data_IF_078303935242
#
_entry.id   IF_078303935242
#
_cell.length_a   1.000
_cell.length_b   1.000
_cell.length_c   1.000
_cell.angle_alpha   90.00
_cell.angle_beta   90.00
_cell.angle_gamma   90.00
#
_symmetry.space_group_name_H-M   'P 1'
#
loop_
_entity.id
_entity.type
_entity.pdbx_description
1 polymer ?
#
# COMPACT_ATOMS: atom_id res chain seq x y z
N UNK A 1 -13.65 -20.71 23.72
CA UNK A 1 -12.42 -19.74 23.76
C UNK A 1 -12.54 -18.44 23.10
N UNK A 2 -12.17 -17.22 23.48
CA UNK A 2 -11.95 -16.16 23.15
C UNK A 2 -11.31 -16.00 21.92
N UNK A 3 -12.40 -15.91 20.60
CA UNK A 3 -10.93 -15.70 18.91
C UNK A 3 -10.14 -14.40 19.71
N UNK A 4 -9.05 -14.80 19.12
CA UNK A 4 -7.46 -13.60 19.60
C UNK A 4 -8.02 -12.73 18.18
N UNK A 5 -8.88 -11.80 18.55
CA UNK A 5 -8.80 -10.59 17.11
C UNK A 5 -7.18 -11.00 16.30
N UNK A 6 -7.52 -10.01 14.88
CA UNK A 6 -6.46 -10.28 13.84
C UNK A 6 -4.96 -9.59 14.66
N UNK A 7 -4.15 -10.10 14.18
CA UNK A 7 -3.01 -9.67 14.20
C UNK A 7 -2.07 -8.66 13.20
N UNK A 8 -1.81 -7.82 13.50
CA UNK A 8 -1.53 -6.80 12.49
C UNK A 8 -0.16 -6.51 12.70
N UNK A 9 0.83 -7.01 11.93
CA UNK A 9 2.10 -6.47 11.33
C UNK A 9 2.51 -4.66 11.42
N UNK A 10 3.50 -4.78 12.04
CA UNK A 10 3.82 -3.35 11.41
C UNK A 10 5.34 -3.06 11.26
N UNK A 11 5.96 -3.13 9.89
CA UNK A 11 7.20 -2.54 9.53
C UNK A 11 7.90 -1.52 10.19
N UNK A 12 9.41 -1.38 10.96
CA UNK A 12 9.62 0.49 10.70
C UNK A 12 10.28 0.94 9.38
N UNK A 13 9.66 0.02 8.35
CA UNK A 13 10.88 0.74 7.06
C UNK A 13 11.86 0.98 7.46
N UNK A 14 12.76 2.48 6.61
CA UNK A 14 13.92 3.05 6.79
C UNK A 14 14.13 3.87 8.36
N UNK A 15 14.98 3.06 8.91
CA UNK A 15 15.27 3.37 10.58
C UNK A 15 16.18 4.48 10.57
N UNK A 16 16.62 5.44 9.57
CA UNK A 16 16.96 6.73 9.52
C UNK A 16 15.86 7.70 8.96
N UNK A 17 14.80 7.27 8.55
CA UNK A 17 13.60 7.82 8.38
C UNK A 17 12.73 7.79 9.59
N UNK A 18 11.23 8.46 9.45
CA UNK A 18 10.45 9.08 10.62
C UNK A 18 9.64 7.44 11.18
N UNK A 19 9.50 6.15 10.10
CA UNK A 19 9.10 4.90 10.53
C UNK A 19 9.33 4.16 11.71
N UNK A 20 10.16 4.00 12.32
CA UNK A 20 10.33 3.95 13.79
C UNK A 20 10.03 4.90 14.58
N UNK A 21 9.83 5.73 14.44
CA UNK A 21 9.14 6.61 16.31
C UNK A 21 7.70 6.83 15.70
N UNK A 22 7.15 6.62 14.40
CA UNK A 22 5.72 6.67 14.06
C UNK A 22 5.08 5.22 14.63
N UNK A 23 6.35 3.82 14.40
CA UNK A 23 5.71 2.53 14.88
C UNK A 23 6.08 2.35 16.58
N UNK A 24 6.44 2.84 17.40
CA UNK A 24 6.96 3.10 18.75
C UNK A 24 5.85 3.87 19.03
N UNK A 25 5.07 4.97 18.63
CA UNK A 25 4.03 5.86 18.84
C UNK A 25 2.53 4.58 18.54
N UNK A 26 2.42 4.14 17.70
CA UNK A 26 0.84 3.29 17.27
C UNK A 26 1.45 2.13 18.43
N UNK A 27 2.68 1.48 18.61
CA UNK A 27 2.81 0.30 19.91
C UNK A 27 2.15 0.95 20.70
N UNK A 28 2.53 2.15 21.33
CA UNK A 28 2.12 3.07 22.94
C UNK A 28 0.83 2.91 22.55
N UNK A 29 -0.21 3.46 21.64
CA UNK A 29 -1.66 4.27 21.73
C UNK A 29 -2.34 2.65 21.41
N UNK A 30 -2.03 2.00 20.38
CA UNK A 30 -2.50 1.02 19.68
C UNK A 30 -2.77 -0.63 20.25
N UNK A 31 -1.66 -1.07 20.67
CA UNK A 31 -1.12 -2.24 21.30
C UNK A 31 -1.98 -2.74 22.64
N UNK A 32 -2.44 -1.82 22.89
CA UNK A 32 -3.46 -2.01 24.26
C UNK A 32 -4.97 -2.28 23.65
N UNK A 33 -5.28 -2.72 22.02
CA UNK A 33 -6.55 -2.17 21.46
C UNK A 33 -6.74 -3.39 20.66
N UNK A 34 -5.56 -3.32 19.80
CA UNK A 34 -4.94 -4.42 18.96
C UNK A 34 -4.41 -5.61 19.18
N UNK A 35 -3.84 -6.36 18.70
CA UNK A 35 -2.77 -7.51 18.87
C UNK A 35 -1.84 -7.03 17.47
N UNK A 36 -0.74 -6.73 18.00
CA UNK A 36 0.18 -5.75 17.16
C UNK A 36 1.56 -6.65 17.10
N UNK A 37 2.29 -7.00 16.14
CA UNK A 37 3.73 -7.68 15.66
C UNK A 37 4.75 -6.89 15.02
N UNK A 38 5.49 -6.34 15.76
CA UNK A 38 6.79 -5.65 15.54
C UNK A 38 7.69 -6.45 14.90
N UNK A 39 7.82 -5.65 13.13
CA UNK A 39 8.70 -6.02 12.34
C UNK A 39 10.14 -5.34 11.80
N UNK A 40 11.17 -5.59 12.17
CA UNK A 40 12.15 -4.75 12.02
C UNK A 40 12.59 -4.37 13.24
N UNK A 41 14.19 -4.15 13.70
CA UNK A 41 14.06 -3.63 15.06
C UNK A 41 15.94 -2.90 14.62
N UNK A 42 16.38 -2.41 15.44
CA UNK A 42 18.30 -2.33 15.44
C UNK A 42 18.26 -0.94 15.29
N UNK A 43 19.72 -0.30 15.01
CA UNK A 43 20.24 0.93 15.48
C UNK A 43 19.66 2.08 14.64
N UNK A 44 19.32 2.69 15.38
CA UNK A 44 18.65 4.16 14.84
C UNK A 44 19.34 5.14 14.36
N UNK A 45 19.09 5.89 13.08
CA UNK A 45 20.49 6.82 13.27
C UNK A 45 19.28 8.06 11.88
N UNK A 46 18.55 8.84 13.20
CA UNK A 46 17.91 9.36 12.09
C UNK A 46 18.42 11.00 11.39
N UNK A 47 17.83 10.71 9.69
CA UNK A 47 18.25 11.44 8.59
C UNK A 47 19.66 11.11 8.21
N UNK A 48 20.14 9.92 8.74
CA UNK A 48 21.32 9.31 8.17
C UNK A 48 21.06 8.08 7.33
N UNK A 49 20.60 7.82 6.47
CA UNK A 49 20.35 6.94 5.49
C UNK A 49 22.27 5.91 5.37
N UNK A 50 21.98 4.25 5.76
CA UNK A 50 23.43 3.79 5.38
C UNK A 50 22.90 2.53 4.73
N UNK A 51 23.63 1.67 4.17
CA UNK A 51 23.39 0.52 3.96
C UNK A 51 22.96 -0.37 4.64
N UNK A 52 23.34 -0.25 6.18
CA UNK A 52 23.28 -1.12 7.31
C UNK A 52 21.57 -0.75 7.59
N UNK A 53 20.74 0.13 7.49
CA UNK A 53 19.34 0.78 7.85
C UNK A 53 18.84 -0.15 6.63
N UNK A 54 19.17 0.21 4.99
CA UNK A 54 18.43 -0.24 3.99
C UNK A 54 18.70 -1.96 4.16
N UNK A 55 19.52 -2.62 4.86
CA UNK A 55 19.26 -4.56 4.87
C UNK A 55 18.42 -4.38 5.67
N UNK A 56 18.08 -3.72 6.91
CA UNK A 56 17.17 -3.87 7.61
C UNK A 56 15.69 -3.95 7.33
N UNK A 57 15.71 -2.59 6.45
CA UNK A 57 14.54 -2.18 5.78
C UNK A 57 13.73 -3.20 5.24
N UNK A 58 14.96 -3.82 3.91
CA UNK A 58 14.84 -5.09 3.42
C UNK A 58 14.28 -6.39 4.08
N UNK A 59 15.36 -6.95 4.96
CA UNK A 59 14.94 -7.78 6.21
C UNK A 59 13.41 -8.03 6.33
N UNK A 60 12.79 -6.90 7.39
CA UNK A 60 11.62 -6.36 7.71
C UNK A 60 10.39 -6.88 6.91
N UNK A 61 10.44 -6.27 5.12
CA UNK A 61 10.02 -6.51 4.34
C UNK A 61 9.85 -8.13 3.86
N UNK A 62 11.09 -8.97 3.89
CA UNK A 62 10.75 -10.27 3.91
C UNK A 62 10.70 -11.34 4.94
N UNK A 63 10.45 -10.42 5.90
CA UNK A 63 10.01 -11.30 7.18
C UNK A 63 8.60 -11.09 7.19
N UNK A 64 8.11 -9.55 6.86
CA UNK A 64 6.53 -9.83 6.98
C UNK A 64 5.59 -10.57 5.92
N UNK A 65 6.42 -11.39 4.92
CA UNK A 65 5.82 -11.89 3.85
C UNK A 65 5.87 -13.34 4.37
N UNK A 66 6.97 -13.61 4.74
CA UNK A 66 7.01 -15.01 5.77
C UNK A 66 5.80 -15.25 7.40
N UNK A 67 5.42 -14.21 7.77
CA UNK A 67 4.56 -13.64 9.21
C UNK A 67 2.97 -13.92 8.20
N UNK A 68 3.15 -12.97 7.03
CA UNK A 68 1.43 -13.19 6.17
C UNK A 68 1.18 -14.67 6.09
N UNK A 69 2.30 -15.77 4.89
CA UNK A 69 2.44 -16.82 4.63
C UNK A 69 1.83 -18.03 6.06
N UNK A 70 2.63 -18.03 7.06
CA UNK A 70 2.57 -18.76 7.78
C UNK A 70 0.78 -18.44 8.61
N UNK A 71 0.65 -17.18 8.71
CA UNK A 71 -1.12 -16.65 9.29
C UNK A 71 -0.53 -16.71 10.41
N UNK A 72 0.65 -15.92 10.81
CA UNK A 72 1.03 -15.27 12.53
C UNK A 72 0.63 -13.43 12.25
N UNK A 73 0.41 -12.85 10.91
CA UNK A 73 -0.43 -11.68 10.95
C UNK A 73 -1.12 -12.20 9.51
N UNK A 74 -2.74 -11.12 10.11
CA UNK A 74 -3.17 -11.10 9.23
C UNK A 74 -3.71 -9.93 8.02
N UNK A 75 -2.26 -8.98 8.48
CA UNK A 75 -2.33 -7.56 7.41
C UNK A 75 -0.79 -6.98 8.20
N UNK A 76 -0.05 -6.27 7.31
CA UNK A 76 1.29 -5.65 7.31
C UNK A 76 0.84 -4.24 6.86
N UNK A 77 1.14 -3.12 8.08
CA UNK A 77 1.21 -1.78 8.03
C UNK A 77 2.53 -1.15 7.78
N UNK A 78 3.10 -0.72 6.76
CA UNK A 78 4.84 -0.81 6.46
C UNK A 78 4.72 1.07 6.40
N UNK A 79 6.06 0.99 7.55
CA UNK A 79 6.79 1.82 7.70
C UNK A 79 7.35 2.41 6.06
N UNK A 80 7.66 3.72 5.82
CA UNK A 80 8.46 4.81 4.95
C UNK A 80 9.32 3.86 5.05
N UNK A 81 10.11 3.52 3.16
CA UNK A 81 11.30 2.91 3.03
C UNK A 81 11.67 4.14 1.84
N UNK A 82 13.37 4.35 2.19
CA UNK A 82 13.86 5.19 0.96
C UNK A 82 14.17 3.53 -0.70
N UNK A 83 13.96 4.10 -1.48
CA UNK A 83 14.14 3.04 -2.95
C UNK A 83 15.35 3.15 -3.02
N UNK A 84 15.97 4.33 -3.59
CA UNK A 84 17.40 4.72 -3.82
C UNK A 84 18.23 3.70 -2.76
N UNK A 85 18.07 3.62 -1.17
CA UNK A 85 18.93 2.72 -0.65
C UNK A 85 18.22 1.30 -0.63
N UNK A 86 17.05 1.07 -0.42
CA UNK A 86 16.94 -0.34 -0.98
C UNK A 86 17.44 -0.79 -2.35
N UNK A 87 17.88 -0.31 -3.24
CA UNK A 87 17.97 -0.64 -4.65
C UNK A 87 19.48 -0.95 -4.40
N UNK A 88 20.65 -0.13 -3.40
CA UNK A 88 21.64 -0.63 -3.09
C UNK A 88 22.08 -1.80 -2.37
N UNK A 89 21.01 -2.39 -1.71
CA UNK A 89 21.09 -3.40 -1.31
C UNK A 89 20.12 -4.79 -1.71
N UNK A 90 20.45 -4.58 -3.38
CA UNK A 90 19.73 -5.66 -4.19
C UNK A 90 17.39 -5.63 -4.04
N UNK A 91 17.16 -4.71 -3.97
CA UNK A 91 15.92 -4.05 -3.93
C UNK A 91 15.34 -3.86 -5.02
N UNK A 92 14.95 -4.80 -6.30
CA UNK A 92 14.87 -4.72 -7.59
C UNK A 92 13.63 -4.61 -7.60
N UNK A 93 12.56 -4.04 -7.19
CA UNK A 93 11.03 -3.68 -6.98
C UNK A 93 11.05 -1.84 -7.16
N UNK A 94 9.82 -1.54 -7.83
CA UNK A 94 9.44 0.12 -8.08
C UNK A 94 8.99 0.56 -6.87
N UNK A 95 8.35 -0.13 -5.74
CA UNK A 95 8.21 -0.27 -4.43
C UNK A 95 7.46 -1.36 -3.66
N UNK A 96 7.32 -1.27 -2.35
CA UNK A 96 6.28 -1.91 -1.11
C UNK A 96 5.41 -3.03 -2.41
N UNK A 97 3.90 -1.98 -2.94
CA UNK A 97 3.35 -2.82 -3.65
C UNK A 97 3.50 -3.85 -4.62
N UNK A 98 4.88 -3.20 -5.25
CA UNK A 98 5.07 -4.13 -6.64
C UNK A 98 6.31 -5.87 -5.57
N UNK A 99 6.61 -5.34 -4.77
CA UNK A 99 7.50 -6.05 -4.26
C UNK A 99 6.18 -7.64 -3.59
N UNK A 100 4.79 -6.91 -2.73
CA UNK A 100 4.08 -7.85 -2.17
C UNK A 100 3.08 -8.45 -3.25
N UNK A 101 3.12 -7.91 -4.13
CA UNK A 101 2.02 -8.28 -5.48
C UNK A 101 2.99 -9.93 -6.14
N UNK A 102 4.18 -9.77 -6.49
CA UNK A 102 5.64 -10.59 -6.40
C UNK A 102 5.35 -11.68 -5.54
N UNK A 103 5.45 -11.22 -4.51
CA UNK A 103 5.88 -12.14 -3.54
C UNK A 103 3.91 -13.23 -2.58
N UNK A 104 3.31 -12.85 -3.22
CA UNK A 104 2.00 -13.48 -3.33
C UNK A 104 1.20 -13.95 -4.69
N UNK A 105 2.63 -14.10 -5.69
CA UNK A 105 2.04 -14.06 -7.20
C UNK A 105 1.08 -13.83 -8.07
N UNK A 106 0.33 -12.23 -6.83
CA UNK A 106 -0.31 -11.41 -8.03
C UNK A 106 0.36 -10.58 -9.21
N UNK A 107 -0.09 -10.26 -9.86
CA UNK A 107 -0.14 -9.62 -11.39
C UNK A 107 0.20 -8.41 -10.99
N UNK A 108 1.61 -7.11 -11.22
CA UNK A 108 0.91 -6.08 -10.53
C UNK A 108 0.11 -5.44 -11.37
N UNK A 109 -0.24 -5.94 -12.64
CA UNK A 109 -2.24 -5.42 -13.14
C UNK A 109 -3.11 -5.61 -12.64
N UNK A 110 -3.14 -6.39 -11.39
CA UNK A 110 -4.06 -7.50 -10.47
C UNK A 110 -4.00 -6.43 -8.86
N UNK A 111 -3.11 -5.22 -8.60
CA UNK A 111 -3.45 -4.67 -7.56
C UNK A 111 -4.13 -3.32 -8.20
N UNK A 112 -4.42 -2.64 -6.84
CA UNK A 112 -5.27 -1.44 -7.15
C UNK A 112 -4.47 -0.51 -5.68
N UNK A 113 -3.92 0.49 -5.60
CA UNK A 113 -3.92 1.79 -4.73
C UNK A 113 -5.22 2.79 -4.54
N UNK A 114 -5.52 2.43 -3.40
CA UNK A 114 -6.40 3.22 -2.74
C UNK A 114 -5.57 4.10 -1.46
N UNK A 115 -6.78 5.10 -1.52
CA UNK A 115 -6.43 6.05 -0.24
C UNK A 115 -8.17 6.11 0.74
N UNK A 116 -8.18 5.60 1.98
CA UNK A 116 -8.95 5.47 2.70
C UNK A 116 -9.34 6.50 3.89
N UNK A 117 -10.23 7.59 3.06
CA UNK A 117 -10.09 8.54 4.77
C UNK A 117 -11.73 7.99 4.86
N UNK A 118 -11.96 8.76 6.31
CA UNK A 118 -13.23 8.85 6.89
C UNK A 118 -14.49 9.25 6.16
N UNK A 119 -14.04 10.34 5.67
CA UNK A 119 -15.19 11.47 4.70
C UNK A 119 -14.97 10.91 3.00
N UNK A 120 -14.19 10.41 2.67
CA UNK A 120 -13.34 10.15 1.17
C UNK A 120 -12.40 8.87 0.77
N UNK A 121 -12.89 8.07 -0.02
CA UNK A 121 -12.14 6.74 -0.70
C UNK A 121 -12.07 6.88 -1.89
N UNK A 122 -11.02 7.01 -2.08
CA UNK A 122 -10.76 6.88 -3.46
C UNK A 122 -9.85 5.62 -4.04
N UNK A 123 -10.29 5.00 -5.12
CA UNK A 123 -9.18 4.06 -5.86
C UNK A 123 -8.68 4.77 -7.09
N UNK A 124 -7.52 4.22 -7.48
CA UNK A 124 -6.69 4.99 -8.72
C UNK A 124 -6.79 3.86 -9.76
N UNK A 125 -7.23 4.52 -10.89
CA UNK A 125 -6.75 4.06 -12.54
C UNK A 125 -5.76 3.40 -12.94
N UNK A 126 -5.40 4.61 -12.39
CA UNK A 126 -3.61 4.59 -13.13
C UNK A 126 -2.59 5.58 -11.60
N UNK A 127 -1.40 5.67 -11.34
CA UNK A 127 -0.40 5.52 -10.10
C UNK A 127 0.22 6.62 -10.66
N UNK A 128 1.58 5.98 -10.62
CA UNK A 128 2.55 7.44 -11.05
C UNK A 128 3.19 7.38 -12.07
N UNK A 129 2.54 7.42 -12.90
CA UNK A 129 2.66 7.83 -14.68
C UNK A 129 2.94 9.38 -14.84
N UNK A 130 3.43 9.45 -15.68
CA UNK A 130 3.31 10.78 -16.63
C UNK A 130 2.21 11.51 -17.31
N UNK A 131 1.39 12.41 -17.01
CA UNK A 131 0.48 12.72 -17.42
C UNK A 131 0.01 12.08 -18.87
N UNK A 132 0.94 12.12 -20.01
CA UNK A 132 0.67 11.83 -20.88
C UNK A 132 0.59 10.56 -21.46
N UNK A 133 1.26 9.98 -20.66
CA UNK A 133 1.29 7.98 -20.57
C UNK A 133 -0.08 7.74 -19.41
N UNK A 134 -0.78 7.65 -18.53
CA UNK A 134 -1.66 8.10 -18.01
C UNK A 134 -3.26 8.02 -18.91
N UNK A 135 -3.17 8.96 -19.70
CA UNK A 135 -4.02 9.51 -20.78
C UNK A 135 -3.82 8.32 -21.79
N UNK A 136 -2.89 8.14 -22.58
CA UNK A 136 -2.93 7.63 -23.49
C UNK A 136 -2.70 5.42 -23.26
N UNK A 137 -2.42 5.43 -22.02
CA UNK A 137 -2.80 4.21 -21.56
C UNK A 137 -3.58 3.63 -20.52
N UNK A 138 -4.65 4.93 -20.49
CA UNK A 138 -5.73 4.30 -19.49
C UNK A 138 -7.06 3.08 -20.68
N UNK A 139 -7.59 2.30 -19.74
CA UNK A 139 -8.35 1.71 -20.95
C UNK A 139 -9.31 0.90 -19.49
N UNK A 140 -10.20 0.31 -19.87
CA UNK A 140 -11.77 0.05 -19.48
C UNK A 140 -11.28 -1.02 -18.68
N UNK A 141 -10.64 -1.64 -18.86
CA UNK A 141 -10.10 -2.88 -17.17
C UNK A 141 -9.23 -2.56 -16.29
N UNK A 142 -8.67 -1.26 -16.91
CA UNK A 142 -7.80 -0.63 -14.98
C UNK A 142 -8.81 0.40 -14.12
N UNK A 143 -9.71 0.82 -15.11
CA UNK A 143 -11.04 1.03 -14.06
C UNK A 143 -12.09 0.33 -13.50
N UNK A 144 -12.27 -1.06 -14.03
CA UNK A 144 -13.39 -1.74 -13.69
C UNK A 144 -12.59 -2.50 -12.63
N UNK A 145 -10.99 -2.71 -12.48
CA UNK A 145 -10.43 -3.99 -11.22
C UNK A 145 -10.61 -2.33 -10.49
N UNK A 146 -10.23 -1.40 -10.49
CA UNK A 146 -10.31 -0.12 -9.02
C UNK A 146 -11.62 -0.15 -8.89
N UNK A 147 -12.84 -0.09 -9.52
CA UNK A 147 -14.12 -0.13 -9.29
C UNK A 147 -14.43 -1.52 -8.29
N UNK A 148 -14.11 -2.33 -8.90
CA UNK A 148 -14.37 -4.15 -8.10
C UNK A 148 -13.40 -4.03 -6.93
N UNK A 149 -12.15 -3.74 -6.87
CA UNK A 149 -11.46 -3.21 -5.27
C UNK A 149 -11.70 -2.59 -4.61
N UNK A 150 -12.43 -1.59 -4.75
CA UNK A 150 -12.96 -0.42 -4.03
C UNK A 150 -14.48 -1.47 -3.77
N UNK A 151 -15.31 -2.01 -4.46
CA UNK A 151 -16.52 -2.38 -4.17
C UNK A 151 -15.77 -3.63 -2.56
N UNK A 152 -15.40 -4.12 -3.49
CA UNK A 152 -14.93 -5.41 -2.18
C UNK A 152 -14.30 -4.73 -1.02
N UNK A 153 -13.24 -3.65 -0.97
CA UNK A 153 -12.93 -3.24 0.42
C UNK A 153 -13.76 -2.05 1.41
N UNK A 154 -14.92 -1.86 0.23
CA UNK A 154 -16.07 -0.86 1.12
C UNK A 154 -16.76 -1.83 1.66
N UNK A 155 -17.10 -3.42 0.80
CA UNK A 155 -18.14 -4.21 1.59
C UNK A 155 -16.83 -4.61 3.07
N UNK A 156 -16.03 -4.88 2.73
CA UNK A 156 -15.14 -5.39 4.22
C UNK A 156 -15.04 -4.44 5.06
N UNK A 157 -15.01 -3.08 4.68
CA UNK A 157 -15.25 -2.12 5.64
C UNK A 157 -16.57 -1.81 6.68
N UNK A 158 -17.60 -2.67 6.16
CA UNK A 158 -18.85 -2.57 6.31
C UNK A 158 -20.87 -2.06 5.09
N UNK A 159 -19.98 -1.51 4.35
CA UNK A 159 -21.12 -0.41 3.43
C UNK A 159 -21.35 -1.75 2.45
N UNK A 160 -22.44 -2.60 3.14
CA UNK A 160 -23.46 -3.67 2.04
C UNK A 160 -23.74 -3.19 1.16
N UNK A 161 -23.93 -1.88 0.77
CA UNK A 161 -24.19 -1.60 -0.94
C UNK A 161 -23.21 -0.37 -1.02
N UNK A 162 -22.08 -0.41 -1.48
CA UNK A 162 -21.49 0.49 -1.69
C UNK A 162 -21.72 1.09 -3.59
N UNK A 163 -21.80 2.57 -2.96
CA UNK A 163 -22.14 2.94 -4.38
C UNK A 163 -20.79 4.32 -4.98
N UNK A 164 -20.68 3.66 -6.53
CA UNK A 164 -18.90 3.99 -6.67
C UNK A 164 -19.63 5.17 -7.59
N UNK A 165 -18.84 6.33 -7.78
CA UNK A 165 -18.67 7.40 -8.41
C UNK A 165 -17.29 7.09 -9.48
N UNK A 166 -17.04 7.29 -11.03
CA UNK A 166 -16.07 7.70 -11.42
C UNK A 166 -16.01 8.75 -12.17
N UNK A 167 -14.84 9.24 -11.88
CA UNK A 167 -14.76 10.37 -12.36
C UNK A 167 -14.27 10.04 -14.03
N UNK A 168 -14.61 11.20 -15.20
CA UNK A 168 -14.40 11.85 -16.05
C UNK A 168 -13.25 11.24 -16.38
N UNK A 169 -12.51 10.88 -17.64
CA UNK A 169 -10.86 11.27 -17.60
C UNK A 169 -10.64 13.04 -18.55
N UNK A 170 -11.74 13.55 -19.43
CA UNK A 170 -12.04 14.83 -19.52
C UNK A 170 -12.67 15.55 -18.93
N UNK A 171 -12.11 16.89 -18.46
CA UNK A 171 -13.16 18.01 -18.33
C UNK A 171 -14.67 17.83 -18.80
N UNK A 172 -15.16 18.13 -17.58
CA UNK A 172 -16.62 17.90 -18.03
C UNK A 172 -17.10 16.19 -18.30
N UNK A 173 -16.21 15.22 -18.22
CA UNK A 173 -16.44 14.18 -18.16
C UNK A 173 -16.61 13.92 -20.73
N UNK A 174 -15.91 14.46 -20.84
CA UNK A 174 -15.88 15.13 -22.68
C UNK A 174 -16.78 16.07 -23.39
N UNK A 175 -17.54 16.72 -22.12
CA UNK A 175 -18.69 17.23 -22.44
C UNK A 175 -19.36 16.94 -24.35
N UNK A 176 -19.94 16.11 -24.06
CA UNK A 176 -20.80 15.26 -25.11
C UNK A 176 -19.95 15.18 -26.35
N UNK A 177 -18.31 14.61 -26.33
CA UNK A 177 -17.53 14.65 -27.31
C UNK A 177 -16.75 15.78 -27.83
N UNK A 178 -16.70 17.06 -27.17
CA UNK A 178 -15.96 18.28 -27.66
C UNK A 178 -15.10 18.50 -26.90
N UNK A 179 -13.91 17.99 -25.75
CA UNK A 179 -13.54 17.92 -25.04
C UNK A 179 -12.63 16.67 -25.09
N UNK A 180 -12.98 15.73 -25.80
CA UNK A 180 -12.32 14.48 -25.85
C UNK A 180 -13.58 13.27 -26.27
N UNK A 181 -13.08 12.22 -27.09
CA UNK A 181 -14.23 10.68 -26.63
C UNK A 181 -13.59 9.48 -26.17
N UNK A 182 -13.18 9.59 -24.93
CA UNK A 182 -12.04 8.50 -24.01
C UNK A 182 -13.55 7.97 -23.11
N UNK A 183 -14.32 9.29 -22.82
CA UNK A 183 -15.67 8.47 -21.83
C UNK A 183 -16.81 7.62 -22.80
#
# INVERSE_FOLDING_TARGET
MRKKGPVVGITWGDPAGVGPELAEHVFRKLGRSFSLYRIGEGKRRPGKPTLAGARMAKKALDESVGLLRSGEIQAVVNGPVSKEWLEKVGFHFPGQTEFYAKAFGVKPDDVTMMMIGPRLRVALASTHLSLRRAILGLRARQIVRAGKHLGQTLTKLGLRRPRIAVCGLNPHAGENGKFGKEE
#
